data_IF_828325769580
#
_entry.id   IF_828325769580
#
_cell.length_a   1.000
_cell.length_b   1.000
_cell.length_c   1.000
_cell.angle_alpha   90.00
_cell.angle_beta   90.00
_cell.angle_gamma   90.00
#
_symmetry.space_group_name_H-M   'P 1'
#
loop_
_entity.id
_entity.type
_entity.pdbx_description
1 polymer ?
#
# COMPACT_ATOMS: atom_id res chain seq x y z
N UNK A 1 3.86 -20.06 25.99
CA UNK A 1 4.55 -19.14 25.46
C UNK A 1 3.73 -18.85 23.65
N UNK A 2 2.93 -17.96 23.73
CA UNK A 2 2.10 -18.04 22.45
C UNK A 2 3.21 -16.49 21.74
N UNK A 3 3.56 -17.09 20.19
CA UNK A 3 4.07 -16.64 19.22
C UNK A 3 2.98 -16.40 18.16
N UNK A 4 2.81 -14.77 18.71
CA UNK A 4 1.64 -14.01 17.48
C UNK A 4 2.14 -13.72 16.35
N UNK A 5 2.20 -14.59 15.38
CA UNK A 5 2.50 -14.14 13.96
C UNK A 5 2.05 -13.33 13.23
N UNK A 6 1.39 -12.51 13.71
CA UNK A 6 0.59 -11.54 12.62
C UNK A 6 0.50 -9.79 12.98
N UNK A 7 1.41 -9.75 13.92
CA UNK A 7 1.84 -8.17 14.49
C UNK A 7 1.85 -7.40 13.33
N UNK A 8 2.35 -7.86 12.62
CA UNK A 8 3.19 -6.94 10.96
C UNK A 8 3.45 -7.76 10.28
N UNK A 9 2.37 -7.57 8.81
CA UNK A 9 2.50 -7.97 7.57
C UNK A 9 3.58 -6.97 6.60
N UNK A 10 2.80 -5.90 6.88
CA UNK A 10 3.40 -5.11 5.91
C UNK A 10 4.50 -4.16 6.47
N UNK A 11 4.38 -3.65 7.70
CA UNK A 11 5.60 -2.92 8.40
C UNK A 11 4.96 -0.71 8.87
N UNK A 12 3.50 -1.45 8.18
CA UNK A 12 2.66 0.11 8.54
C UNK A 12 1.68 -0.15 9.03
N UNK A 13 1.13 -1.05 10.06
CA UNK A 13 0.06 -1.44 10.75
C UNK A 13 -0.55 -0.08 11.23
N UNK A 14 0.55 0.67 12.06
CA UNK A 14 -0.14 1.38 12.79
C UNK A 14 0.04 3.02 11.94
N UNK A 15 0.52 3.02 10.88
CA UNK A 15 -0.27 4.58 10.02
C UNK A 15 -1.49 4.06 9.08
N UNK A 16 -1.93 2.77 8.80
CA UNK A 16 -3.02 2.55 8.32
C UNK A 16 -3.84 2.65 9.32
N UNK A 17 -3.85 2.41 10.34
CA UNK A 17 -4.76 2.72 11.74
C UNK A 17 -4.94 4.21 12.05
N UNK A 18 -4.37 4.79 12.10
CA UNK A 18 -3.97 6.32 12.36
C UNK A 18 -4.70 7.14 11.67
N UNK A 19 -4.08 6.83 9.91
CA UNK A 19 -4.90 7.46 8.53
C UNK A 19 -6.25 7.07 8.15
N UNK A 20 -7.03 6.30 8.48
CA UNK A 20 -8.01 5.38 8.46
C UNK A 20 -8.81 6.48 7.86
N UNK A 21 -9.59 6.53 6.84
CA UNK A 21 -10.96 7.80 6.38
C UNK A 21 -11.99 6.68 7.06
N UNK A 22 -12.87 7.79 7.55
CA UNK A 22 -14.44 7.09 7.08
C UNK A 22 -14.95 7.37 6.22
N UNK A 23 -15.24 6.29 5.32
CA UNK A 23 -16.39 6.47 4.03
C UNK A 23 -17.51 5.49 3.97
N UNK A 24 -18.65 5.99 4.16
CA UNK A 24 -20.17 5.72 3.64
C UNK A 24 -19.67 4.92 2.81
N UNK A 25 -19.68 3.23 3.30
CA UNK A 25 -19.84 2.24 2.19
C UNK A 25 -21.60 1.90 2.07
N UNK A 26 -22.15 2.04 2.61
CA UNK A 26 -23.83 1.37 2.42
C UNK A 26 -24.74 3.02 3.24
N UNK A 27 -25.99 3.47 2.79
CA UNK A 27 -26.82 4.47 3.82
C UNK A 27 -26.62 3.99 5.04
N UNK A 28 -26.37 5.21 5.94
CA UNK A 28 -26.38 5.44 7.38
C UNK A 28 -24.85 4.25 7.77
N UNK A 29 -24.41 3.71 7.15
CA UNK A 29 -23.17 3.11 7.02
C UNK A 29 -21.59 3.69 7.09
N UNK A 30 -20.55 3.99 7.80
CA UNK A 30 -19.65 4.15 7.82
C UNK A 30 -19.28 3.43 8.91
N UNK A 31 -17.63 3.03 7.68
CA UNK A 31 -16.41 2.15 8.43
C UNK A 31 -15.35 2.62 8.07
N UNK A 32 -13.90 3.04 9.05
CA UNK A 32 -12.53 3.12 8.95
C UNK A 32 -12.15 2.36 7.07
N UNK A 33 -12.07 2.78 6.67
CA UNK A 33 -10.95 1.84 5.61
C UNK A 33 -9.33 3.10 5.05
N UNK A 34 -8.63 2.17 5.15
CA UNK A 34 -7.34 2.68 4.46
C UNK A 34 -7.39 3.82 3.51
N UNK A 35 -6.65 4.87 3.68
CA UNK A 35 -6.49 5.55 2.19
C UNK A 35 -5.88 5.22 1.25
N UNK A 36 -5.53 5.72 -0.10
CA UNK A 36 -5.60 5.40 -1.04
C UNK A 36 -3.83 5.24 -1.45
N UNK A 37 -3.19 5.80 -0.64
CA UNK A 37 -1.87 6.13 -0.64
C UNK A 37 -1.06 4.72 0.41
N UNK A 38 -1.92 4.47 1.16
CA UNK A 38 -1.11 3.12 1.89
C UNK A 38 -2.17 2.03 1.30
N UNK A 39 -3.05 1.97 0.38
CA UNK A 39 -3.47 0.94 -0.20
C UNK A 39 -2.53 0.64 -1.55
N UNK A 40 -2.04 1.55 -1.98
CA UNK A 40 -1.33 1.46 -3.14
C UNK A 40 0.41 1.27 -2.90
N UNK A 41 0.67 1.55 -1.53
CA UNK A 41 1.98 0.89 -0.89
C UNK A 41 1.83 -0.49 -0.44
N UNK A 42 0.86 -0.83 -0.61
CA UNK A 42 0.67 -2.31 0.33
C UNK A 42 0.19 -3.14 -0.81
N UNK A 43 -0.16 -2.61 -1.72
CA UNK A 43 -0.17 -3.40 -3.64
C UNK A 43 1.29 -3.51 -4.03
N UNK A 44 2.03 -2.30 -4.24
CA UNK A 44 3.06 -2.70 -4.09
C UNK A 44 4.17 -3.66 -3.60
N UNK A 45 3.98 -3.65 -2.12
CA UNK A 45 4.63 -4.71 -1.70
C UNK A 45 4.20 -5.87 -1.53
N UNK A 46 3.17 -6.26 -2.00
CA UNK A 46 2.50 -7.90 -2.39
C UNK A 46 2.82 -8.12 -3.63
N UNK A 47 2.63 -6.85 -4.67
CA UNK A 47 2.89 -7.71 -6.00
C UNK A 47 3.99 -8.70 -6.55
N UNK A 48 3.41 -9.48 -6.99
CA UNK A 48 4.61 -10.51 -7.42
C UNK A 48 3.95 -11.04 -9.16
N UNK A 49 4.93 -11.01 -9.93
CA UNK A 49 4.19 -11.26 -11.56
C UNK A 49 3.87 -12.57 -11.56
N UNK A 50 4.63 -13.58 -10.75
CA UNK A 50 4.20 -14.76 -10.91
C UNK A 50 2.95 -15.07 -10.30
N UNK A 51 3.06 -15.03 -8.74
CA UNK A 51 2.44 -15.55 -8.76
C UNK A 51 1.09 -14.58 -7.84
N UNK A 52 0.97 -12.80 -7.62
CA UNK A 52 0.10 -12.11 -7.52
C UNK A 52 -0.13 -11.21 -8.91
N UNK A 53 0.11 -11.52 -10.00
CA UNK A 53 0.01 -10.56 -10.88
C UNK A 53 -1.58 -9.57 -10.49
N UNK A 54 -2.59 -9.95 -9.83
CA UNK A 54 -3.91 -8.80 -10.21
C UNK A 54 -3.10 -7.81 -8.87
N UNK A 55 -2.35 -8.06 -7.60
CA UNK A 55 -2.08 -6.78 -6.85
C UNK A 55 -0.88 -5.99 -7.37
N UNK A 56 -0.45 -6.10 -8.96
CA UNK A 56 0.10 -5.17 -9.78
C UNK A 56 -0.43 -4.48 -10.84
N UNK A 57 -2.17 -4.91 -10.55
CA UNK A 57 -2.82 -4.44 -11.61
C UNK A 57 -3.77 -3.14 -10.55
N UNK A 58 -3.98 -3.89 -9.83
CA UNK A 58 -4.66 -2.82 -8.79
C UNK A 58 -3.78 -1.68 -8.33
N UNK A 59 -2.82 -1.65 -7.77
CA UNK A 59 -1.89 -0.55 -7.70
C UNK A 59 -1.66 -0.28 -8.91
N UNK A 60 -1.70 -0.39 -10.08
CA UNK A 60 -1.66 0.68 -11.66
C UNK A 60 -3.15 1.10 -11.17
N UNK A 61 -4.78 0.93 -11.11
CA UNK A 61 -5.93 1.40 -10.87
C UNK A 61 -5.65 2.27 -10.25
N UNK A 62 -5.51 2.14 -8.92
CA UNK A 62 -5.01 2.85 -7.75
C UNK A 62 -3.89 4.34 -8.30
N UNK A 63 -3.19 3.87 -8.80
CA UNK A 63 -2.11 4.74 -9.52
C UNK A 63 -2.69 6.01 -10.33
N UNK A 64 -3.48 5.64 -10.92
CA UNK A 64 -4.32 6.26 -12.44
C UNK A 64 -5.19 7.77 -11.88
N UNK A 65 -5.86 6.85 -10.23
CA UNK A 65 -6.82 8.29 -9.69
C UNK A 65 -5.63 9.04 -8.52
N UNK A 66 -5.06 8.61 -7.95
CA UNK A 66 -3.60 9.17 -7.17
C UNK A 66 -3.48 11.02 -7.38
N UNK A 67 -3.74 11.96 -6.74
CA UNK A 67 -2.95 12.54 -6.61
C UNK A 67 -1.54 12.93 -6.32
N UNK A 68 -1.21 13.85 -6.33
CA UNK A 68 0.39 14.40 -6.07
C UNK A 68 0.88 14.19 -5.00
N UNK A 69 -0.17 14.62 -3.71
CA UNK A 69 0.18 14.51 -2.52
C UNK A 69 0.46 12.94 -2.07
N UNK A 70 -0.71 11.61 -2.28
CA UNK A 70 -1.07 10.32 -2.44
C UNK A 70 -0.08 10.12 -2.75
N UNK A 71 0.35 10.24 -4.07
CA UNK A 71 1.40 9.49 -4.26
C UNK A 71 2.85 10.34 -3.20
N UNK A 72 2.93 11.09 -3.07
CA UNK A 72 4.25 11.89 -1.93
C UNK A 72 4.54 10.55 -0.36
N UNK A 73 2.99 10.50 0.08
CA UNK A 73 2.63 10.25 0.70
C UNK A 73 2.89 7.83 0.81
N UNK A 74 2.75 7.82 -0.61
CA UNK A 74 3.02 6.42 -1.52
C UNK A 74 4.57 6.40 -1.43
N UNK A 75 5.30 7.20 -1.68
CA UNK A 75 6.46 7.21 -1.49
C UNK A 75 7.32 7.04 0.34
N UNK A 76 6.70 7.58 0.91
CA UNK A 76 6.94 7.83 1.96
C UNK A 76 6.77 6.36 3.00
N UNK A 77 5.94 6.12 2.97
CA UNK A 77 4.90 5.00 3.36
C UNK A 77 6.18 3.41 2.83
N UNK A 78 6.49 3.29 1.27
CA UNK A 78 7.44 2.49 0.79
C UNK A 78 8.92 3.05 1.48
N UNK A 79 9.14 3.83 1.81
CA UNK A 79 10.20 4.07 2.54
C UNK A 79 10.41 3.53 4.21
N UNK A 80 9.13 3.67 4.39
CA UNK A 80 8.90 3.19 5.85
C UNK A 80 8.88 1.77 6.29
N UNK A 81 8.61 0.63 5.01
CA UNK A 81 8.22 -0.77 4.75
C UNK A 81 9.61 -1.02 4.98
N UNK A 82 10.21 -0.16 4.03
CA UNK A 82 12.08 -0.81 3.75
C UNK A 82 12.88 -0.57 5.10
N UNK A 83 12.77 0.49 5.63
CA UNK A 83 13.81 1.20 6.70
C UNK A 83 13.22 0.12 7.90
N UNK A 84 12.15 -0.27 8.29
CA UNK A 84 11.53 -1.51 9.11
C UNK A 84 12.06 -2.99 8.37
N UNK A 85 12.27 -3.15 7.36
CA UNK A 85 12.71 -4.46 6.98
C UNK A 85 11.85 -5.31 6.37
N UNK A 86 10.63 -5.03 6.11
CA UNK A 86 9.44 -5.60 5.11
C UNK A 86 9.24 -5.26 3.58
N UNK A 87 10.38 -4.80 3.56
CA UNK A 87 10.08 -4.99 2.30
C UNK A 87 10.23 -6.11 1.54
N UNK A 88 11.18 -7.56 1.68
CA UNK A 88 10.97 -8.81 1.19
C UNK A 88 11.94 -8.85 0.08
N UNK A 89 13.10 -8.35 0.70
CA UNK A 89 14.01 -8.28 -0.53
C UNK A 89 14.00 -7.42 -2.02
N UNK A 90 13.08 -6.73 -1.57
CA UNK A 90 12.63 -5.99 -3.49
C UNK A 90 13.22 -4.54 -3.27
N UNK A 91 12.88 -3.74 -4.21
CA UNK A 91 13.21 -2.32 -4.17
C UNK A 91 12.24 -1.79 -4.45
N UNK A 92 11.22 -1.27 -3.45
CA UNK A 92 9.74 -1.23 -3.21
C UNK A 92 10.00 0.38 -4.28
N UNK A 93 10.88 1.13 -3.85
CA UNK A 93 10.59 2.62 -4.57
C UNK A 93 11.09 2.12 -6.38
N UNK A 94 11.90 1.42 -6.99
CA UNK A 94 11.97 0.85 -8.19
C UNK A 94 10.80 0.20 -8.51
N UNK A 95 10.13 -0.33 -8.28
CA UNK A 95 9.44 -1.23 -7.97
C UNK A 95 7.90 0.15 -8.82
N UNK A 96 7.70 0.46 -7.65
CA UNK A 96 6.49 1.84 -7.71
C UNK A 96 7.11 2.75 -8.77
N UNK A 97 8.32 3.33 -9.30
CA UNK A 97 8.54 4.27 -10.79
C UNK A 97 8.54 3.50 -11.91
N UNK A 98 8.69 1.92 -11.82
CA UNK A 98 8.44 1.07 -12.90
C UNK A 98 6.85 1.30 -12.81
N UNK A 99 6.09 0.85 -12.15
CA UNK A 99 4.67 1.11 -12.13
C UNK A 99 4.06 2.72 -13.16
N UNK A 100 4.52 3.40 -12.93
CA UNK A 100 4.25 5.10 -12.85
C UNK A 100 4.72 5.29 -14.01
N UNK A 101 5.86 4.89 -14.91
CA UNK A 101 6.56 4.81 -15.95
C UNK A 101 5.46 4.04 -17.31
N UNK A 102 4.73 3.06 -16.67
CA UNK A 102 4.39 2.09 -17.65
C UNK A 102 2.54 2.65 -17.49
N UNK A 103 2.11 3.91 -17.27
CA UNK A 103 0.86 4.73 -17.32
C UNK A 103 1.16 5.61 -18.25
N UNK A 104 2.51 6.01 -19.04
CA UNK A 104 2.34 7.14 -19.56
C UNK A 104 1.95 6.45 -21.61
#
# INVERSE_FOLDING_TARGET
MVVDLLFASSGLEPELVAAAERLEVFPGVEVPVAGRAHLIALKVLAADAATRPQDGIDAINLLREASPDELSETRAALELITSRGYARTKDLAAELESLLAGLS
#
